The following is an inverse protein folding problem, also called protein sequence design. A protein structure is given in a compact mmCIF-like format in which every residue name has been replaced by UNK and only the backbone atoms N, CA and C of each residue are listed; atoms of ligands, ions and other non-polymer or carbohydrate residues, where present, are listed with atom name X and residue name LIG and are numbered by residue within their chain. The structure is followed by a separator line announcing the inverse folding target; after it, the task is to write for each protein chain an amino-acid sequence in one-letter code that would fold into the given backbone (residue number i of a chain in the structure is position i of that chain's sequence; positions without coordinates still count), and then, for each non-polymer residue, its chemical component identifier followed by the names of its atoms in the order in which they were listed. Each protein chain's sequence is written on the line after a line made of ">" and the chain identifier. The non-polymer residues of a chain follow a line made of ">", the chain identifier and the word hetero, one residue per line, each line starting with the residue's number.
data_IF_450563715412
#
_entry.id   IF_450563715412
#
_cell.length_a   1.000
_cell.length_b   1.000
_cell.length_c   1.000
_cell.angle_alpha   90.00
_cell.angle_beta   90.00
_cell.angle_gamma   90.00
#
_symmetry.space_group_name_H-M   'P 1'
#
loop_
_entity.id
_entity.type
_entity.pdbx_description
1 polymer ?
#
# COMPACT_ATOMS: atom_id res chain seq x y z
N UNK A 1 6.63 -1.60 5.40
CA UNK A 1 5.35 -2.26 6.03
C UNK A 1 5.31 -3.95 6.25
N UNK A 2 5.78 -4.50 5.16
CA UNK A 2 5.97 -6.24 5.09
C UNK A 2 6.84 -6.63 5.96
N UNK A 3 8.34 -6.36 5.79
CA UNK A 3 9.31 -6.93 6.67
C UNK A 3 8.58 -6.71 8.06
N UNK A 4 8.34 -6.06 8.82
CA UNK A 4 7.96 -6.03 9.91
C UNK A 4 6.85 -6.70 10.55
N UNK A 5 6.31 -6.72 9.48
CA UNK A 5 4.63 -8.20 9.73
C UNK A 5 5.94 -9.23 9.43
N UNK A 6 5.82 -9.74 9.26
CA UNK A 6 6.82 -11.18 8.61
C UNK A 6 7.47 -11.21 9.58
N UNK A 7 8.02 -10.72 10.41
CA UNK A 7 9.57 -10.63 11.46
C UNK A 7 8.40 -11.01 13.10
N UNK A 8 7.38 -10.64 12.71
CA UNK A 8 6.47 -10.49 14.02
C UNK A 8 5.39 -11.74 13.48
N UNK A 9 5.39 -12.25 12.43
CA UNK A 9 4.44 -13.84 12.15
C UNK A 9 5.61 -14.88 13.06
N UNK A 10 7.23 -14.77 12.14
CA UNK A 10 8.21 -15.67 12.41
C UNK A 10 8.32 -15.54 14.03
N UNK A 11 8.07 -14.54 14.64
CA UNK A 11 8.61 -14.52 16.16
C UNK A 11 7.23 -14.96 16.75
N UNK A 12 5.81 -15.39 16.29
CA UNK A 12 4.98 -16.09 17.00
C UNK A 12 4.60 -17.27 16.64
N UNK A 13 4.71 -17.60 15.16
CA UNK A 13 4.84 -18.89 14.22
C UNK A 13 6.20 -19.09 13.91
N UNK A 14 6.75 -19.75 14.41
CA UNK A 14 8.16 -20.22 13.78
C UNK A 14 8.34 -21.21 12.86
N UNK A 15 7.10 -22.63 12.57
CA UNK A 15 6.84 -23.20 11.66
C UNK A 15 6.22 -22.93 10.70
N UNK A 16 5.66 -21.58 10.51
CA UNK A 16 4.54 -20.78 9.70
C UNK A 16 5.69 -20.60 8.68
N UNK A 17 5.22 -21.27 7.19
CA UNK A 17 5.83 -20.55 6.07
C UNK A 17 4.88 -19.91 5.13
N UNK A 18 5.36 -18.74 4.63
CA UNK A 18 4.25 -17.84 4.31
C UNK A 18 4.92 -17.53 2.75
N UNK A 19 3.49 -17.62 1.94
CA UNK A 19 3.85 -16.89 0.47
C UNK A 19 3.74 -15.50 0.39
N UNK A 20 4.30 -14.88 -0.35
CA UNK A 20 4.67 -13.44 -0.68
C UNK A 20 3.86 -13.02 -2.33
N UNK A 21 3.12 -12.70 -2.61
CA UNK A 21 2.16 -12.13 -3.38
C UNK A 21 2.11 -10.93 -3.65
N UNK A 22 2.90 -9.92 -4.48
CA UNK A 22 2.98 -9.00 -4.98
C UNK A 22 2.41 -8.19 -6.01
N UNK A 23 1.08 -7.88 -5.94
CA UNK A 23 0.01 -6.93 -6.96
C UNK A 23 -0.42 -5.76 -6.87
N UNK A 24 -0.59 -5.03 -7.86
CA UNK A 24 -1.52 -3.74 -7.82
C UNK A 24 -2.87 -3.85 -6.91
N UNK A 25 -3.01 -2.75 -6.09
CA UNK A 25 -4.01 -2.68 -4.80
C UNK A 25 -5.41 -3.13 -5.81
N UNK A 26 -5.97 -2.60 -7.16
CA UNK A 26 -7.02 -3.69 -8.01
C UNK A 26 -7.22 -4.48 -8.13
N UNK A 27 -6.09 -5.82 -7.71
CA UNK A 27 -6.22 -7.08 -7.48
C UNK A 27 -6.86 -8.03 -6.84
N UNK A 28 -6.12 -7.45 -5.36
CA UNK A 28 -5.89 -7.76 -4.14
C UNK A 28 -7.49 -8.28 -3.80
N UNK A 29 -8.35 -7.48 -3.87
CA UNK A 29 -9.97 -7.52 -3.50
C UNK A 29 -10.43 -8.89 -4.16
N UNK A 30 -10.04 -9.17 -5.50
CA UNK A 30 -10.72 -9.94 -5.91
C UNK A 30 -9.73 -11.46 -5.39
N UNK A 31 -8.52 -11.40 -5.64
CA UNK A 31 -7.31 -12.45 -5.18
C UNK A 31 -8.53 -12.80 -3.67
N UNK A 32 -8.49 -11.96 -2.70
CA UNK A 32 -9.61 -12.36 -1.47
C UNK A 32 -10.33 -13.47 -1.77
N UNK A 33 -11.33 -12.63 -2.71
CA UNK A 33 -12.28 -13.65 -3.24
C UNK A 33 -12.58 -14.70 -3.79
N UNK A 34 -12.12 -14.78 -4.37
CA UNK A 34 -11.29 -15.98 -5.37
C UNK A 34 -10.59 -16.93 -4.08
N UNK A 35 -9.95 -16.47 -3.21
CA UNK A 35 -9.22 -17.58 -1.99
C UNK A 35 -7.83 -17.94 -2.87
N UNK A 36 -7.65 -16.71 -3.77
CA UNK A 36 -6.33 -16.77 -4.14
C UNK A 36 -4.92 -16.54 -2.88
N UNK A 37 -5.35 -15.54 -2.14
CA UNK A 37 -4.48 -15.20 -1.07
C UNK A 37 -6.11 -15.45 0.15
N UNK A 38 -5.30 -15.75 1.87
CA UNK A 38 -6.03 -15.22 2.80
C UNK A 38 -5.92 -13.96 3.18
N UNK A 39 -4.45 -13.76 3.67
CA UNK A 39 -4.59 -12.07 3.82
C UNK A 39 -3.61 -11.54 2.56
N UNK A 40 -4.43 -9.78 2.91
CA UNK A 40 -3.98 -9.11 2.15
C UNK A 40 -3.49 -8.19 3.53
N UNK A 41 -2.15 -7.23 2.59
CA UNK A 41 -1.27 -5.88 3.43
C UNK A 41 -1.73 -5.08 2.16
N UNK A 42 -2.45 -4.27 2.67
CA UNK A 42 -2.53 -2.70 1.15
C UNK A 42 -2.81 -1.57 2.14
N UNK A 43 -2.64 -0.16 1.60
CA UNK A 43 -3.06 0.70 1.55
C UNK A 43 -3.85 1.56 0.88
N UNK A 44 -4.61 0.46 0.13
CA UNK A 44 -6.00 0.60 -0.42
C UNK A 44 -7.09 0.76 0.51
N UNK A 45 -8.17 0.93 0.17
CA UNK A 45 -9.41 0.88 0.90
C UNK A 45 -10.13 -0.36 0.17
N UNK A 46 -10.01 -2.11 1.14
CA UNK A 46 -11.10 -2.45 0.36
C UNK A 46 -12.50 -2.54 0.89
N UNK A 47 -13.28 -3.11 0.61
CA UNK A 47 -14.75 -3.00 0.61
C UNK A 47 -15.25 -3.54 1.41
N UNK A 48 -15.99 -4.86 1.76
CA UNK A 48 -16.28 -6.10 2.39
C UNK A 48 -15.67 -6.93 3.30
N UNK A 49 -14.07 -7.13 3.08
CA UNK A 49 -13.72 -7.66 3.91
C UNK A 49 -12.71 -7.33 5.43
N UNK A 50 -13.26 -7.92 6.51
CA UNK A 50 -12.58 -7.73 7.92
C UNK A 50 -11.25 -6.90 7.53
N UNK A 51 -10.94 -5.77 8.03
CA UNK A 51 -9.66 -4.92 8.06
C UNK A 51 -9.52 -4.42 9.79
N UNK A 52 -8.28 -4.73 9.87
CA UNK A 52 -7.33 -3.60 10.82
C UNK A 52 -6.67 -3.26 10.66
N UNK A 53 -5.95 -1.93 11.24
CA UNK A 53 -5.31 -0.65 10.82
C UNK A 53 -3.73 -1.30 11.89
N UNK A 54 -2.84 -1.77 10.23
CA UNK A 54 -1.88 -1.96 11.15
C UNK A 54 -0.76 -0.43 11.72
N UNK A 55 -0.67 0.29 11.09
CA UNK A 55 -0.12 1.62 10.97
C UNK A 55 -0.46 2.83 10.60
N UNK A 56 -0.41 4.02 11.12
CA UNK A 56 -0.99 4.81 10.93
C UNK A 56 -0.16 5.71 10.54
N UNK A 57 0.23 6.25 8.65
CA UNK A 57 1.34 7.03 8.94
C UNK A 57 0.94 8.54 7.89
N UNK A 58 1.46 9.78 8.28
CA UNK A 58 1.18 11.31 6.80
C UNK A 58 1.43 10.75 5.75
N UNK A 59 0.65 11.26 4.80
CA UNK A 59 0.80 11.17 3.55
C UNK A 59 1.19 13.06 3.32
N UNK A 60 2.58 12.67 2.55
CA UNK A 60 3.33 14.16 2.35
C UNK A 60 3.38 14.43 1.09
N UNK A 61 3.82 15.78 0.75
CA UNK A 61 4.26 16.46 -0.75
C UNK A 61 5.79 16.06 -0.74
N UNK A 62 6.48 15.63 -1.65
CA UNK A 62 7.72 15.46 -1.65
C UNK A 62 8.57 15.68 -3.35
N UNK A 63 9.88 16.51 -3.22
CA UNK A 63 10.02 17.15 -4.36
C UNK A 63 12.34 16.63 -4.08
N UNK A 64 12.11 17.38 -5.00
CA UNK A 64 14.05 17.31 -5.02
C UNK A 64 14.73 17.99 -4.12
N UNK A 65 15.98 17.94 -3.37
CA UNK A 65 16.04 18.74 -2.42
C UNK A 65 16.48 20.29 -3.24
N UNK A 66 16.71 20.46 -4.31
CA UNK A 66 16.91 21.45 -4.99
C UNK A 66 15.41 21.98 -6.15
N UNK A 67 14.29 21.58 -5.87
CA UNK A 67 13.42 21.75 -6.45
C UNK A 67 12.74 23.22 -5.98
N UNK A 68 12.56 24.09 -6.68
CA UNK A 68 12.08 25.51 -6.76
C UNK A 68 10.61 25.45 -7.10
N UNK A 69 10.03 25.66 -6.16
CA UNK A 69 8.14 26.06 -6.42
C UNK A 69 8.10 27.33 -7.44
N UNK A 70 7.74 27.09 -8.05
CA UNK A 70 7.06 28.61 -8.93
C UNK A 70 5.55 28.99 -8.40
N UNK A 71 5.85 29.80 -7.61
CA UNK A 71 4.53 30.08 -7.13
C UNK A 71 3.62 31.06 -8.66
N UNK A 72 2.00 30.71 -8.11
CA UNK A 72 1.39 31.14 -9.43
C UNK A 72 1.18 30.11 -10.62
N UNK A 73 2.29 29.33 -11.05
CA UNK A 73 2.28 28.45 -12.09
C UNK A 73 1.54 27.00 -11.56
N UNK A 74 1.21 26.07 -12.07
CA UNK A 74 0.67 24.72 -12.07
C UNK A 74 1.83 23.81 -11.49
N UNK A 75 1.20 22.84 -10.22
CA UNK A 75 2.68 22.00 -9.47
C UNK A 75 2.53 21.11 -10.68
N UNK A 76 3.97 20.65 -11.06
CA UNK A 76 4.58 19.45 -12.24
C UNK A 76 4.68 18.52 -11.24
N UNK A 77 3.02 18.10 -11.10
CA UNK A 77 2.50 16.49 -10.33
C UNK A 77 3.52 15.41 -11.12
N UNK A 78 4.57 14.53 -10.27
CA UNK A 78 4.79 13.38 -10.97
C UNK A 78 3.91 12.20 -10.20
N UNK A 79 3.19 11.71 -10.77
CA UNK A 79 2.18 10.64 -10.82
C UNK A 79 2.26 9.24 -11.93
N UNK A 80 1.65 8.50 -10.79
CA UNK A 80 1.53 6.70 -11.43
C UNK A 80 0.50 6.88 -12.53
N UNK A 81 0.09 5.92 -12.57
CA UNK A 81 -1.23 5.58 -14.05
C UNK A 81 -2.76 5.96 -12.71
N UNK A 82 -3.68 5.95 -13.71
CA UNK A 82 -4.83 6.48 -13.15
C UNK A 82 -5.61 5.61 -11.55
N UNK A 83 -5.08 4.36 -11.97
CA UNK A 83 -5.84 3.40 -10.76
C UNK A 83 -4.66 3.68 -9.44
N UNK A 84 -3.87 4.51 -9.24
CA UNK A 84 -2.80 4.28 -7.92
C UNK A 84 -4.16 5.97 -7.51
N UNK A 85 -3.68 5.13 -6.03
CA UNK A 85 -4.40 5.87 -5.00
C UNK A 85 -4.32 7.41 -4.74
N UNK A 86 -3.00 7.90 -4.67
CA UNK A 86 -1.99 8.77 -4.48
C UNK A 86 -2.03 9.87 -5.30
N UNK A 87 -2.68 8.68 -7.22
CA UNK A 87 -3.12 10.23 -8.05
C UNK A 87 -4.49 10.89 -7.28
N UNK A 88 -5.48 10.48 -6.89
CA UNK A 88 -6.77 11.02 -6.71
C UNK A 88 -6.74 11.34 -5.48
N UNK A 89 -5.71 11.37 -4.53
CA UNK A 89 -6.02 12.31 -3.21
C UNK A 89 -6.31 13.75 -3.58
#
# INVERSE_FOLDING_TARGET
>A
LLPFLLNRIASVYPRLAVDVRIKRSQFIETMLDNHEIDLALTTARIGHHPRTALRTAPVLWHCAPDFQLQMNEPIPLVVMDETNPFRQL
#
